data_IF_456140433852
#
_entry.id   IF_456140433852
#
_cell.length_a   1.000
_cell.length_b   1.000
_cell.length_c   1.000
_cell.angle_alpha   90.00
_cell.angle_beta   90.00
_cell.angle_gamma   90.00
#
_symmetry.space_group_name_H-M   'P 1'
#
loop_
_entity.id
_entity.type
_entity.pdbx_description
1 polymer ?
#
# COMPACT_ATOMS: atom_id res chain seq x y z
N UNK A 1 5.37 22.69 -11.32
CA UNK A 1 5.32 21.23 -11.03
C UNK A 1 6.10 20.27 -11.22
N UNK A 2 6.82 20.00 -10.10
CA UNK A 2 7.83 18.87 -10.55
C UNK A 2 7.13 17.11 -10.95
N UNK A 3 7.71 16.51 -11.57
CA UNK A 3 7.30 15.13 -12.28
C UNK A 3 6.61 14.59 -11.20
N UNK A 4 5.52 14.94 -10.62
CA UNK A 4 4.61 13.34 -9.66
C UNK A 4 5.79 12.21 -10.22
N UNK A 5 6.75 11.61 -9.05
CA UNK A 5 7.05 10.29 -9.36
C UNK A 5 6.10 9.41 -10.15
N UNK A 6 6.47 8.64 -11.19
CA UNK A 6 5.37 7.12 -12.15
C UNK A 6 5.49 6.51 -10.54
N UNK A 7 4.02 6.42 -9.94
CA UNK A 7 3.89 4.89 -9.19
C UNK A 7 2.64 4.30 -9.94
N UNK A 8 3.27 3.13 -9.48
CA UNK A 8 2.30 1.56 -10.14
C UNK A 8 1.60 0.96 -8.82
N UNK A 9 0.35 0.24 -9.19
CA UNK A 9 -0.49 0.21 -8.53
C UNK A 9 -0.82 -1.46 -8.75
N UNK A 10 -0.11 -2.70 -8.83
CA UNK A 10 -0.14 -3.97 -9.33
C UNK A 10 -1.18 -4.71 -8.15
N UNK A 11 -1.92 -4.86 -8.34
CA UNK A 11 -3.49 -6.28 -8.33
C UNK A 11 -2.47 -8.02 -8.60
N UNK A 12 -2.01 -8.38 -7.47
CA UNK A 12 -1.63 -10.02 -7.67
C UNK A 12 -2.36 -10.85 -7.18
N UNK A 13 -2.60 -12.23 -7.89
CA UNK A 13 -3.08 -12.90 -7.54
C UNK A 13 -3.45 -13.34 -5.77
N UNK A 14 -3.89 -13.72 -5.15
CA UNK A 14 -4.30 -13.91 -3.55
C UNK A 14 -4.55 -12.77 -2.72
N UNK A 15 -5.23 -11.45 -3.63
CA UNK A 15 -5.16 -10.09 -2.95
C UNK A 15 -4.22 -9.54 -2.54
N UNK A 16 -2.72 -9.76 -3.10
CA UNK A 16 -1.56 -9.35 -2.63
C UNK A 16 -1.51 -7.29 -3.92
N UNK A 17 -1.63 -6.70 -2.83
CA UNK A 17 -1.85 -4.93 -3.57
C UNK A 17 -0.43 -4.59 -3.52
N UNK A 18 0.31 -4.40 -4.73
CA UNK A 18 1.45 -3.70 -4.73
C UNK A 18 1.98 -2.43 -4.90
N UNK A 19 2.43 -1.18 -4.44
CA UNK A 19 2.45 -0.05 -4.87
C UNK A 19 4.04 0.03 -5.30
N UNK A 20 4.47 0.78 -6.23
CA UNK A 20 6.00 0.84 -6.83
C UNK A 20 5.94 2.24 -6.76
N UNK A 21 7.35 2.82 -6.84
CA UNK A 21 7.78 3.94 -7.50
C UNK A 21 9.16 3.37 -7.66
N UNK A 22 8.98 2.76 -9.16
CA UNK A 22 10.63 2.87 -9.87
C UNK A 22 10.91 1.39 -9.23
N UNK A 23 12.17 1.10 -8.85
CA UNK A 23 12.51 -0.35 -8.19
C UNK A 23 11.98 -0.64 -6.89
N UNK A 24 11.45 0.24 -5.93
CA UNK A 24 10.62 0.36 -4.55
C UNK A 24 9.53 0.68 -4.95
N UNK A 25 9.28 -1.08 -3.26
CA UNK A 25 7.71 -0.91 -3.44
C UNK A 25 7.36 -1.36 -2.15
N UNK A 26 5.99 -1.04 -2.23
CA UNK A 26 5.53 -1.64 -0.79
C UNK A 26 4.33 -2.81 -0.99
N UNK A 27 4.07 -3.96 -0.37
CA UNK A 27 3.60 -5.16 -0.06
C UNK A 27 1.72 -4.78 0.60
N UNK A 28 1.06 -4.71 0.13
CA UNK A 28 -0.01 -5.02 1.27
C UNK A 28 -1.03 -6.01 1.17
N UNK A 29 -1.39 -6.66 1.94
CA UNK A 29 -2.64 -7.86 1.88
C UNK A 29 -4.03 -6.87 1.94
N UNK A 30 -4.88 -7.29 0.53
CA UNK A 30 -6.13 -7.65 0.80
C UNK A 30 -6.81 -8.28 1.14
N UNK A 31 -8.34 -7.92 1.94
CA UNK A 31 -9.12 -8.93 2.28
C UNK A 31 -9.95 -9.78 1.29
N UNK A 32 -9.64 -10.85 1.36
CA UNK A 32 -10.43 -12.06 1.47
C UNK A 32 -12.21 -12.10 1.39
N UNK A 33 -12.98 -11.97 0.07
CA UNK A 33 -13.94 -12.33 0.09
C UNK A 33 -14.98 -11.59 0.45
N UNK A 34 -14.73 -9.94 0.50
CA UNK A 34 -15.58 -9.04 0.10
C UNK A 34 -15.53 -8.40 -1.07
N UNK A 35 -16.91 -7.88 -1.63
CA UNK A 35 -16.79 -7.00 -2.46
C UNK A 35 -17.50 -5.24 -2.13
N UNK A 36 -16.59 -4.02 -2.19
CA UNK A 36 -15.19 -4.10 -3.23
C UNK A 36 -14.28 -4.91 -2.43
N UNK A 37 -12.91 -5.29 -2.73
CA UNK A 37 -12.14 -5.93 -2.50
C UNK A 37 -11.45 -4.84 -1.46
N UNK A 38 -11.39 -5.29 0.07
CA UNK A 38 -10.54 -4.71 0.81
C UNK A 38 -9.10 -4.45 0.43
N UNK A 39 -8.17 -2.78 1.15
CA UNK A 39 -6.96 -2.98 0.64
C UNK A 39 -6.69 -3.01 2.30
N UNK A 40 -6.34 -3.90 3.17
CA UNK A 40 -5.61 -3.65 4.34
C UNK A 40 -4.18 -2.32 4.34
N UNK A 41 -4.03 -1.35 5.11
CA UNK A 41 -3.09 -0.13 5.30
C UNK A 41 -2.46 -0.24 6.84
N UNK A 42 -1.35 -0.09 7.16
CA UNK A 42 -0.80 0.03 8.15
C UNK A 42 -1.58 1.26 8.93
N UNK A 43 -1.65 1.09 10.22
CA UNK A 43 -1.78 2.81 11.29
C UNK A 43 -0.46 3.45 11.29
N UNK A 44 -0.61 4.88 11.57
CA UNK A 44 0.60 5.72 11.39
C UNK A 44 1.73 4.67 12.27
N UNK A 45 0.94 3.82 13.72
CA UNK A 45 2.21 3.78 14.04
C UNK A 45 2.58 2.48 14.00
N UNK A 46 1.92 1.44 13.34
CA UNK A 46 2.44 0.65 12.59
C UNK A 46 3.55 0.85 11.84
N UNK A 47 3.12 1.32 10.53
CA UNK A 47 4.04 2.26 9.47
C UNK A 47 5.19 2.41 9.82
N UNK A 48 5.21 3.12 11.41
CA UNK A 48 6.81 3.03 11.39
C UNK A 48 7.67 2.19 12.00
N UNK A 49 7.07 0.87 12.23
CA UNK A 49 7.74 -0.54 12.51
C UNK A 49 7.57 -1.30 10.79
N UNK A 50 7.17 -1.29 10.19
CA UNK A 50 6.74 -2.11 8.88
C UNK A 50 7.32 -1.39 7.89
N UNK A 51 7.03 -0.24 7.54
CA UNK A 51 7.91 0.56 6.37
C UNK A 51 9.16 1.09 6.40
N UNK A 52 9.90 1.11 5.05
CA UNK A 52 11.08 1.10 4.72
C UNK A 52 11.44 2.62 5.21
N UNK A 53 12.72 2.90 5.33
CA UNK A 53 12.97 4.28 5.29
C UNK A 53 12.45 5.59 4.48
N UNK A 54 12.50 4.87 2.84
CA UNK A 54 12.51 5.69 2.26
C UNK A 54 11.11 6.17 1.68
N UNK A 55 9.88 4.96 2.21
CA UNK A 55 8.48 5.34 2.95
C UNK A 55 7.80 5.98 4.17
N UNK A 56 8.80 6.24 5.06
CA UNK A 56 8.17 6.59 6.11
C UNK A 56 7.64 7.86 6.61
N UNK A 57 7.86 8.45 5.60
CA UNK A 57 7.29 9.96 5.38
C UNK A 57 6.37 10.25 3.95
N UNK A 58 6.25 8.88 3.79
CA UNK A 58 5.16 8.91 2.77
C UNK A 58 3.60 8.10 2.40
N UNK A 59 3.48 8.20 4.03
CA UNK A 59 2.21 7.30 4.14
C UNK A 59 1.03 7.44 3.93
N UNK A 60 1.02 9.24 4.35
CA UNK A 60 -0.30 9.71 3.76
C UNK A 60 -0.70 9.62 2.40
N UNK A 61 0.15 9.98 1.44
CA UNK A 61 0.78 10.68 0.22
C UNK A 61 0.07 8.73 -0.56
N UNK A 62 0.90 7.75 -0.02
CA UNK A 62 0.30 6.05 -0.47
C UNK A 62 -0.77 5.85 -0.15
N UNK A 63 -1.32 6.18 0.77
CA UNK A 63 -3.09 5.98 1.24
C UNK A 63 -4.13 6.96 0.74
N UNK A 64 -3.67 8.04 0.28
CA UNK A 64 -4.39 8.67 -1.26
C UNK A 64 -4.09 8.23 -1.97
N UNK A 65 -3.03 7.72 -2.81
CA UNK A 65 -3.12 7.12 -4.31
C UNK A 65 -3.61 5.65 -3.87
N UNK A 66 -4.01 4.94 -3.20
CA UNK A 66 -4.53 4.14 -3.03
C UNK A 66 -5.91 4.22 -2.99
N UNK A 67 -6.80 5.56 -2.11
CA UNK A 67 -8.16 5.67 -2.21
C UNK A 67 -8.64 6.28 -3.23
N UNK A 68 -7.60 6.99 -4.23
CA UNK A 68 -7.88 7.70 -5.63
C UNK A 68 -8.19 6.12 -6.62
N UNK A 69 -7.31 5.39 -6.42
CA UNK A 69 -7.09 3.86 -7.31
C UNK A 69 -8.89 3.27 -6.89
N UNK A 70 -9.23 4.01 -6.06
CA UNK A 70 -11.13 3.55 -6.39
C UNK A 70 -11.56 3.57 -7.74
N UNK A 71 -12.38 3.00 -7.89
CA UNK A 71 -13.62 1.82 -7.13
C UNK A 71 -13.53 0.46 -6.42
N UNK A 72 -12.18 0.15 -7.40
CA UNK A 72 -12.04 -1.72 -7.46
C UNK A 72 -11.53 -2.12 -5.98
N UNK A 73 -11.26 -1.35 -5.06
CA UNK A 73 -10.64 -1.46 -3.63
C UNK A 73 -11.49 -0.57 -3.05
N UNK A 74 -11.44 -0.91 -1.75
CA UNK A 74 -11.52 0.17 -0.23
C UNK A 74 -10.53 0.23 0.27
N UNK A 75 -9.13 0.83 1.00
CA UNK A 75 -8.99 0.73 2.21
C UNK A 75 -9.02 0.63 3.25
N UNK A 76 -8.51 -0.14 3.98
CA UNK A 76 -8.97 -0.56 5.70
C UNK A 76 -7.83 -0.46 6.50
N UNK A 77 -7.51 0.46 7.48
CA UNK A 77 -6.26 0.15 8.73
C UNK A 77 -6.60 -0.89 9.67
N UNK A 78 -5.53 -1.35 9.36
CA UNK A 78 -5.21 -2.58 10.18
C UNK A 78 -3.79 -2.49 11.00
N UNK A 79 -3.48 -3.05 12.24
CA UNK A 79 -2.33 -3.09 13.02
C UNK A 79 -1.58 -4.59 13.07
N UNK A 80 -2.48 -5.74 12.25
CA UNK A 80 -1.94 -7.04 12.40
C UNK A 80 -0.92 -7.52 11.30
N UNK A 81 -0.41 -6.34 10.83
CA UNK A 81 1.08 -6.86 10.16
C UNK A 81 2.12 -7.15 11.00
N UNK A 82 2.35 -8.70 11.09
CA UNK A 82 3.51 -9.31 10.86
C UNK A 82 4.81 -9.41 10.55
N UNK A 83 5.10 -8.69 9.38
CA UNK A 83 6.03 -9.00 8.30
C UNK A 83 6.49 -6.95 7.73
N UNK A 84 7.24 -7.19 7.31
CA UNK A 84 8.05 -5.67 6.54
C UNK A 84 7.39 -5.26 5.46
N UNK A 85 6.49 -4.24 5.09
CA UNK A 85 5.96 -4.29 4.17
C UNK A 85 6.69 -3.83 3.01
N UNK A 86 8.15 -3.31 2.81
CA UNK A 86 9.06 -3.09 1.82
C UNK A 86 9.63 -3.96 1.01
N UNK A 87 9.10 -4.02 -0.08
CA UNK A 87 9.23 -4.47 -1.55
C UNK A 87 10.68 -4.09 -2.60
N UNK A 88 11.15 -4.93 -3.42
CA UNK A 88 11.54 -4.12 -4.38
C UNK A 88 11.40 -5.50 -5.53
N UNK A 89 11.91 -4.45 -6.46
CA UNK A 89 11.19 -5.05 -8.19
C UNK A 89 12.51 -6.03 -8.68
#
# INVERSE_FOLDING_TARGET
MPPVPEYEIEFRWKEQVFYWEGDRGLHFDGGWGVKPYATYFPSAERWREVAPDWAMDKRELVLQRLIDHGPVHRVEETDVYSYPIGVTR
#
